data_IF_957104844362
#
_entry.id   IF_957104844362
#
_cell.length_a   1.000
_cell.length_b   1.000
_cell.length_c   1.000
_cell.angle_alpha   90.00
_cell.angle_beta   90.00
_cell.angle_gamma   90.00
#
_symmetry.space_group_name_H-M   'P 1'
#
loop_
_entity.id
_entity.type
_entity.pdbx_description
1 polymer ?
#
# COMPACT_ATOMS: atom_id res chain seq x y z
N UNK A 1 11.43 4.27 -20.95
CA UNK A 1 10.46 3.09 -20.93
C UNK A 1 8.81 3.72 -21.70
N UNK A 2 8.69 4.98 -21.68
CA UNK A 2 7.23 5.25 -21.98
C UNK A 2 7.89 5.55 -23.64
N UNK A 3 9.09 6.57 -23.74
CA UNK A 3 9.39 6.91 -25.35
C UNK A 3 9.70 5.54 -25.80
N UNK A 4 9.65 4.50 -25.23
CA UNK A 4 9.83 2.68 -26.39
C UNK A 4 8.58 2.76 -26.91
N UNK A 5 7.77 2.88 -25.96
CA UNK A 5 6.62 2.07 -25.98
C UNK A 5 5.55 3.12 -27.02
N UNK A 6 5.63 4.55 -27.10
CA UNK A 6 5.70 5.54 -28.18
C UNK A 6 5.95 5.07 -29.46
N UNK A 7 7.62 4.58 -29.78
CA UNK A 7 8.13 4.38 -30.99
C UNK A 7 7.13 2.92 -31.18
N UNK A 8 7.04 1.94 -30.17
CA UNK A 8 6.12 0.97 -30.50
C UNK A 8 4.59 1.05 -31.29
N UNK A 9 3.91 1.86 -30.90
CA UNK A 9 2.61 2.80 -30.85
C UNK A 9 2.56 3.54 -32.46
N UNK A 10 3.72 4.06 -32.68
CA UNK A 10 3.86 4.53 -33.80
C UNK A 10 4.37 3.26 -35.34
N UNK A 11 5.14 2.31 -35.06
CA UNK A 11 5.14 1.02 -35.51
C UNK A 11 3.71 0.37 -35.91
N UNK A 12 2.86 0.19 -35.03
CA UNK A 12 1.71 -0.32 -35.24
C UNK A 12 0.67 0.78 -35.52
N UNK A 13 0.65 1.70 -34.97
CA UNK A 13 -0.40 2.92 -36.26
C UNK A 13 0.22 2.44 -38.10
N UNK A 14 1.40 2.90 -38.79
CA UNK A 14 2.17 2.30 -39.52
C UNK A 14 1.62 1.40 -40.27
N UNK A 15 1.27 0.32 -39.53
CA UNK A 15 0.63 -1.10 -39.74
C UNK A 15 -0.47 -0.93 -39.83
N UNK A 16 -1.41 -0.48 -39.70
CA UNK A 16 -3.03 -0.17 -40.15
C UNK A 16 -3.91 -0.14 -38.91
N UNK A 17 -2.97 -0.35 -37.22
CA UNK A 17 -4.01 0.09 -35.99
C UNK A 17 -4.05 1.11 -35.34
N UNK A 18 -5.14 2.11 -36.01
CA UNK A 18 -5.52 3.52 -35.50
C UNK A 18 -5.50 3.57 -34.53
N UNK A 19 -6.28 2.88 -33.51
CA UNK A 19 -6.19 2.87 -32.58
C UNK A 19 -5.16 2.72 -31.19
N UNK A 20 -3.93 2.41 -31.90
CA UNK A 20 -2.59 1.61 -31.05
C UNK A 20 -2.41 2.96 -30.28
N UNK A 21 -2.32 2.84 -28.84
CA UNK A 21 -1.92 3.06 -27.77
C UNK A 21 -1.02 2.55 -26.54
N UNK A 22 -0.62 3.79 -25.71
CA UNK A 22 -0.18 3.22 -24.84
C UNK A 22 -1.34 3.06 -23.25
N UNK A 23 -1.39 2.01 -22.25
CA UNK A 23 -2.08 1.68 -21.63
C UNK A 23 -1.15 2.08 -20.59
N UNK A 24 -1.28 3.07 -19.30
CA UNK A 24 -1.07 3.99 -18.80
C UNK A 24 -1.49 5.00 -17.72
N UNK A 25 -2.57 3.52 -16.93
CA UNK A 25 -4.08 4.82 -16.24
C UNK A 25 -3.74 5.60 -15.23
N UNK A 26 -3.97 6.73 -15.17
CA UNK A 26 -2.97 7.45 -13.76
C UNK A 26 -4.01 7.17 -12.88
N UNK A 27 -5.26 6.46 -13.18
CA UNK A 27 -6.03 6.31 -11.55
C UNK A 27 -5.43 5.53 -10.29
N UNK A 28 -4.53 4.95 -10.51
CA UNK A 28 -3.51 4.19 -9.67
C UNK A 28 -2.43 4.68 -9.22
N UNK A 29 -2.01 5.55 -9.46
CA UNK A 29 -0.87 6.42 -9.66
C UNK A 29 0.24 5.93 -10.59
N UNK A 30 -0.37 5.04 -11.34
CA UNK A 30 1.13 4.51 -12.62
C UNK A 30 1.72 3.48 -11.82
N UNK A 31 1.07 2.22 -12.84
CA UNK A 31 1.34 0.81 -12.64
C UNK A 31 2.63 0.42 -12.65
N UNK A 32 3.84 0.87 -12.83
CA UNK A 32 4.97 0.39 -13.29
C UNK A 32 5.13 -0.47 -14.42
N UNK A 33 4.17 -0.78 -14.66
CA UNK A 33 4.06 -1.92 -16.09
C UNK A 33 3.00 -0.80 -17.01
N UNK A 34 3.51 -0.74 -18.03
CA UNK A 34 2.59 -0.22 -19.26
C UNK A 34 2.61 -1.47 -20.07
N UNK A 35 1.25 -1.24 -20.83
CA UNK A 35 1.52 -1.82 -22.05
C UNK A 35 1.00 -0.95 -23.24
N UNK A 36 1.13 -1.64 -24.53
CA UNK A 36 1.41 -1.34 -25.68
C UNK A 36 -0.07 -2.36 -26.58
N UNK A 37 -0.96 -1.18 -26.47
CA UNK A 37 -2.37 -1.73 -27.06
C UNK A 37 -2.11 -1.81 -28.60
N UNK A 38 -2.94 -2.85 -29.80
CA UNK A 38 -3.73 -2.68 -30.98
C UNK A 38 -4.99 -1.44 -30.90
N UNK A 39 -5.71 -1.64 -29.72
CA UNK A 39 -6.92 -0.40 -29.46
C UNK A 39 -6.59 0.15 -27.76
N UNK A 40 -6.22 0.88 -27.51
CA UNK A 40 -6.06 1.78 -26.31
C UNK A 40 -7.03 2.32 -26.18
N UNK A 41 -8.54 2.82 -27.30
CA UNK A 41 -9.52 2.59 -26.61
C UNK A 41 -10.32 2.10 -26.22
N UNK A 42 -10.45 0.93 -26.28
CA UNK A 42 -11.28 -0.12 -25.84
C UNK A 42 -10.31 -1.45 -25.07
N UNK A 43 -9.41 -0.78 -23.95
CA UNK A 43 -8.82 -1.74 -23.15
C UNK A 43 -9.14 -2.62 -22.45
N UNK A 44 -10.56 -3.50 -22.13
CA UNK A 44 -11.22 -4.03 -21.95
C UNK A 44 -11.39 -5.51 -22.88
N UNK A 45 -11.04 -5.10 -24.01
CA UNK A 45 -10.97 -6.49 -24.83
C UNK A 45 -9.71 -7.45 -24.56
N UNK A 46 -8.62 -6.47 -23.71
CA UNK A 46 -7.44 -7.41 -23.20
C UNK A 46 -7.88 -7.58 -21.48
N UNK A 47 -7.33 -9.05 -21.39
CA UNK A 47 -7.65 -9.80 -20.32
C UNK A 47 -7.12 -8.69 -18.93
N UNK A 48 -8.19 -8.59 -18.27
CA UNK A 48 -7.69 -7.26 -17.29
C UNK A 48 -7.12 -6.06 -16.90
N UNK A 49 -7.50 -5.53 -18.43
CA UNK A 49 -7.29 -3.76 -18.67
C UNK A 49 -8.52 -3.00 -18.83
N UNK A 50 -8.59 -2.98 -17.06
CA UNK A 50 -10.23 -2.41 -17.07
C UNK A 50 -10.16 -0.54 -17.71
N UNK A 51 -11.18 -0.03 -18.39
CA UNK A 51 -11.28 1.41 -18.94
C UNK A 51 -10.74 2.82 -17.65
N UNK A 52 -10.91 2.33 -16.62
CA UNK A 52 -11.16 3.24 -15.23
C UNK A 52 -10.65 2.73 -14.42
N UNK A 53 -9.39 2.14 -14.04
CA UNK A 53 -8.98 1.29 -12.73
C UNK A 53 -9.11 2.62 -11.23
N UNK A 54 -9.47 2.15 -10.26
CA UNK A 54 -9.13 2.75 -9.53
C UNK A 54 -8.93 1.76 -8.10
N UNK A 55 -8.33 2.78 -7.08
CA UNK A 55 -7.74 2.18 -5.70
C UNK A 55 -8.90 1.93 -4.65
N UNK A 56 -9.26 0.80 -4.60
CA UNK A 56 -10.33 0.49 -3.22
C UNK A 56 -10.25 1.11 -2.26
N UNK A 57 -11.64 1.55 -1.77
CA UNK A 57 -11.66 2.81 -0.39
C UNK A 57 -10.98 2.50 0.10
N UNK A 58 -11.06 0.85 0.97
CA UNK A 58 -10.59 0.12 2.04
C UNK A 58 -8.98 0.35 1.74
N UNK A 59 -8.26 0.56 0.76
CA UNK A 59 -6.88 0.17 0.41
C UNK A 59 -6.33 1.70 0.31
N UNK A 60 -7.31 2.64 -0.06
CA UNK A 60 -6.46 4.56 0.15
C UNK A 60 -7.10 4.45 1.88
N UNK A 61 -7.38 3.75 2.32
CA UNK A 61 -7.90 4.09 4.10
C UNK A 61 -6.83 3.45 4.47
N UNK A 62 -6.59 2.51 4.68
CA UNK A 62 -5.50 1.37 5.30
C UNK A 62 -3.79 2.51 5.08
N UNK A 63 -3.67 2.59 3.47
CA UNK A 63 -1.99 2.90 3.06
C UNK A 63 -2.36 4.59 3.71
N UNK A 64 -3.42 5.12 3.58
CA UNK A 64 -3.72 7.10 4.14
C UNK A 64 -3.39 7.06 4.76
N UNK A 65 -4.81 6.65 5.82
CA UNK A 65 -4.78 7.09 7.46
C UNK A 65 -3.88 6.35 7.84
N UNK A 66 -4.51 5.33 8.17
CA UNK A 66 -4.51 4.00 9.07
C UNK A 66 -3.01 3.66 9.50
N UNK A 67 -1.95 3.25 8.15
CA UNK A 67 -1.24 2.86 8.13
C UNK A 67 0.09 3.88 9.08
N UNK A 68 0.06 5.48 8.97
CA UNK A 68 1.09 6.30 9.52
C UNK A 68 0.62 6.21 10.86
N UNK A 69 -0.91 5.94 11.30
CA UNK A 69 -1.58 6.09 12.61
C UNK A 69 -0.92 5.47 13.57
N UNK A 70 -0.85 4.24 12.62
CA UNK A 70 -0.76 2.55 13.51
C UNK A 70 0.84 2.80 13.62
N UNK A 71 1.62 3.34 13.22
CA UNK A 71 3.73 3.23 12.98
C UNK A 71 3.58 4.16 14.14
N UNK A 72 2.58 5.67 14.47
CA UNK A 72 2.81 6.42 15.01
C UNK A 72 2.39 6.23 16.59
N UNK A 73 1.04 5.07 16.88
CA UNK A 73 0.65 4.18 18.16
C UNK A 73 1.87 3.52 18.45
N UNK A 74 2.71 2.61 17.55
CA UNK A 74 3.83 1.54 17.66
C UNK A 74 4.85 2.36 18.50
N UNK A 75 5.14 3.30 17.96
CA UNK A 75 6.37 4.81 18.82
C UNK A 75 6.11 4.55 19.70
N UNK A 76 4.99 5.29 19.92
CA UNK A 76 4.38 5.66 21.15
C UNK A 76 4.03 4.95 22.60
N UNK A 77 3.70 3.56 21.99
CA UNK A 77 3.73 2.51 23.22
C UNK A 77 5.12 1.91 23.11
N UNK A 78 6.14 2.01 22.44
CA UNK A 78 7.03 1.22 22.67
C UNK A 78 7.96 2.59 23.68
N UNK A 79 7.51 3.46 23.70
CA UNK A 79 8.48 4.89 24.25
C UNK A 79 7.35 4.52 25.76
N UNK A 80 6.27 4.54 25.82
CA UNK A 80 5.78 4.63 26.97
C UNK A 80 5.92 3.36 27.65
N UNK A 81 6.36 2.24 27.36
CA UNK A 81 6.98 1.33 28.39
C UNK A 81 8.20 1.18 28.42
N UNK A 82 9.33 1.92 27.77
CA UNK A 82 10.42 2.13 28.53
C UNK A 82 10.40 3.12 29.39
N UNK A 83 9.51 4.39 29.00
CA UNK A 83 9.40 5.16 30.17
C UNK A 83 8.63 4.69 31.63
N UNK A 84 7.64 3.75 31.50
CA UNK A 84 6.88 3.48 32.32
C UNK A 84 7.58 2.44 33.43
N UNK A 85 8.57 1.23 32.53
CA UNK A 85 9.29 0.62 33.24
C UNK A 85 10.47 1.18 33.87
N UNK A 86 11.20 2.76 33.34
CA UNK A 86 12.21 3.38 34.05
C UNK A 86 11.55 4.28 35.26
N UNK A 87 10.58 4.68 35.08
CA UNK A 87 9.67 5.67 36.06
C UNK A 87 8.98 5.11 37.81
N UNK A 88 8.44 3.80 36.95
CA UNK A 88 7.79 2.96 37.94
C UNK A 88 8.17 1.98 38.42
N UNK A 89 8.88 1.29 37.35
CA UNK A 89 9.66 0.00 37.74
C UNK A 89 8.56 -1.00 37.74
N UNK A 90 9.15 -2.26 37.67
CA UNK A 90 8.21 -3.36 37.61
C UNK A 90 7.31 -3.99 38.62
N UNK A 91 6.27 -4.74 38.59
CA UNK A 91 5.33 -5.23 39.41
C UNK A 91 5.94 -6.11 40.27
N UNK A 92 5.63 -5.97 41.65
CA UNK A 92 6.42 -6.72 42.80
C UNK A 92 5.10 -7.59 43.12
N UNK A 93 5.71 -9.09 43.05
CA UNK A 93 4.95 -9.96 43.07
C UNK A 93 4.91 -9.57 45.29
N UNK A 94 3.71 -10.06 46.05
CA UNK A 94 3.80 -9.81 47.24
C UNK A 94 3.57 -11.02 47.46
N UNK A 95 5.14 -11.61 48.33
CA UNK A 95 5.17 -12.79 48.90
C UNK A 95 4.09 -12.91 49.69
N UNK A 96 2.96 -13.84 50.04
CA UNK A 96 2.33 -14.29 51.09
C UNK A 96 2.98 -15.53 51.62
N UNK A 97 4.36 -14.85 52.15
CA UNK A 97 4.60 -15.58 53.56
C UNK A 97 4.80 -14.64 54.73
N UNK A 98 3.89 -14.00 54.87
CA UNK A 98 3.15 -13.02 56.76
C UNK A 98 1.44 -13.73 56.78
N UNK A 99 1.73 -15.34 57.23
CA UNK A 99 1.02 -15.98 57.32
C UNK A 99 1.05 -17.35 58.31
N UNK A 100 2.31 -17.03 59.03
CA UNK A 100 2.68 -18.97 59.75
C UNK A 100 3.99 -17.60 60.62
N UNK A 101 3.10 -16.99 61.71
CA UNK A 101 3.83 -16.70 62.89
C UNK A 101 2.66 -16.46 63.90
N UNK A 102 2.20 -17.83 63.83
CA UNK A 102 1.51 -17.86 65.52
C UNK A 102 2.58 -18.81 66.07
N UNK A 103 3.31 -17.65 67.85
CA UNK A 103 3.41 -17.82 68.75
C UNK A 103 3.56 -17.24 69.91
#
# INVERSE_FOLDING_TARGET
MLELAEQRVAKLKARGYEHAGVYNPEGVGGTHVMYVLHHADQPELYHGLPKDPKIDTSVSLWKGALKPLAAAGFIATFAGLIFHYIGIGPNKEVDDDEEDHHE
#
